data_IF_354389995138
#
_entry.id   IF_354389995138
#
_cell.length_a   1.000
_cell.length_b   1.000
_cell.length_c   1.000
_cell.angle_alpha   90.00
_cell.angle_beta   90.00
_cell.angle_gamma   90.00
#
_symmetry.space_group_name_H-M   'P 1'
#
loop_
_entity.id
_entity.type
_entity.pdbx_description
1 polymer ?
#
# COMPACT_ATOMS: atom_id res chain seq x y z
N UNK A 1 -0.42 15.91 52.74
CA UNK A 1 -1.63 15.32 52.97
C UNK A 1 -2.72 16.41 52.88
N UNK A 2 -3.41 16.24 51.76
CA UNK A 2 -4.71 17.26 51.65
C UNK A 2 -5.61 16.64 51.56
N UNK A 3 -6.62 16.32 51.81
CA UNK A 3 -7.98 15.47 51.93
C UNK A 3 -8.74 16.28 50.96
N UNK A 4 -8.73 15.78 49.22
CA UNK A 4 -9.78 16.08 48.45
C UNK A 4 -11.31 15.87 48.73
N UNK A 5 -12.32 16.25 48.72
CA UNK A 5 -13.71 16.37 49.11
C UNK A 5 -14.32 15.35 48.13
N UNK A 6 -14.72 14.32 48.47
CA UNK A 6 -16.20 13.42 47.31
C UNK A 6 -16.95 14.51 46.85
N UNK A 7 -16.82 15.16 45.47
CA UNK A 7 -18.53 14.76 44.95
C UNK A 7 -18.35 15.51 43.64
N UNK A 8 -18.57 15.00 42.69
CA UNK A 8 -18.66 14.84 41.61
C UNK A 8 -17.46 16.10 40.64
N UNK A 9 -17.10 15.12 39.58
CA UNK A 9 -15.82 15.64 38.40
C UNK A 9 -16.18 14.56 37.72
N UNK A 10 -17.19 15.06 36.80
CA UNK A 10 -17.42 14.19 35.49
C UNK A 10 -17.02 15.43 34.71
N UNK A 11 -16.07 15.07 33.67
CA UNK A 11 -15.22 15.53 32.85
C UNK A 11 -14.07 16.60 32.93
N UNK A 12 -12.86 16.59 33.43
CA UNK A 12 -12.13 17.39 32.71
C UNK A 12 -11.85 17.94 31.63
N UNK A 13 -11.76 18.43 30.79
CA UNK A 13 -11.27 18.51 29.69
C UNK A 13 -9.64 19.62 29.84
N UNK A 14 -9.03 19.25 29.44
CA UNK A 14 -7.67 19.34 29.69
C UNK A 14 -7.30 20.52 28.61
N UNK A 15 -7.74 21.76 28.52
CA UNK A 15 -7.91 22.78 27.67
C UNK A 15 -7.96 24.48 28.34
N UNK A 16 -6.99 24.41 29.47
CA UNK A 16 -6.62 25.81 29.80
C UNK A 16 -5.61 25.81 30.72
N UNK A 17 -4.51 26.09 31.10
CA UNK A 17 -3.67 26.37 32.48
C UNK A 17 -4.16 27.63 33.10
N UNK A 18 -5.32 27.52 34.16
CA UNK A 18 -5.13 28.38 35.13
C UNK A 18 -5.65 27.92 36.23
N UNK A 19 -5.16 27.61 37.45
CA UNK A 19 -5.91 27.25 38.78
C UNK A 19 -4.68 28.19 39.64
N UNK A 20 -5.38 29.78 40.15
CA UNK A 20 -5.28 30.77 40.66
C UNK A 20 -5.54 30.51 42.78
N UNK A 21 -4.34 30.06 43.32
CA UNK A 21 -4.77 30.50 44.45
C UNK A 21 -2.90 30.34 45.27
N UNK A 22 -2.17 31.37 45.46
CA UNK A 22 -0.76 30.92 46.14
C UNK A 22 -0.68 32.54 46.77
N UNK A 23 -0.27 32.47 47.90
CA UNK A 23 -0.18 34.25 48.62
C UNK A 23 1.16 34.97 47.98
N UNK A 24 1.38 34.80 46.39
CA UNK A 24 1.95 36.21 46.64
C UNK A 24 1.84 36.14 44.83
N UNK A 25 1.50 37.61 44.72
CA UNK A 25 1.06 38.08 43.14
C UNK A 25 2.06 37.57 41.80
N UNK A 26 2.59 36.87 42.22
CA UNK A 26 3.26 35.82 40.70
C UNK A 26 2.67 34.80 40.54
N UNK A 27 2.44 34.67 39.12
CA UNK A 27 1.76 33.56 38.34
C UNK A 27 2.59 32.93 38.81
N UNK A 28 2.43 31.36 39.30
CA UNK A 28 3.28 30.09 39.14
C UNK A 28 2.81 29.26 37.48
N UNK A 29 4.07 29.85 36.66
CA UNK A 29 3.79 28.93 35.33
C UNK A 29 4.04 27.72 35.98
N UNK A 30 3.07 26.62 35.54
CA UNK A 30 3.31 24.78 35.77
C UNK A 30 3.62 24.72 34.23
N UNK A 31 5.15 24.46 33.60
CA UNK A 31 5.26 24.24 32.53
C UNK A 31 4.81 22.74 32.79
N UNK A 32 4.09 22.13 32.45
CA UNK A 32 3.93 20.88 32.33
C UNK A 32 4.67 20.33 31.07
N UNK A 33 5.75 19.71 31.02
CA UNK A 33 6.81 19.08 30.68
C UNK A 33 5.63 18.28 29.96
N UNK A 34 5.32 18.12 28.65
CA UNK A 34 4.82 16.68 28.28
C UNK A 34 5.94 16.27 27.73
N UNK A 35 6.13 15.09 28.73
CA UNK A 35 8.22 13.90 28.72
C UNK A 35 7.61 12.99 27.72
N UNK A 36 6.76 13.35 27.09
CA UNK A 36 6.51 11.98 25.57
C UNK A 36 6.05 12.65 24.14
N UNK A 37 7.18 13.67 24.19
CA UNK A 37 7.33 14.74 22.74
C UNK A 37 8.01 13.72 22.14
N UNK A 38 7.94 14.09 20.52
CA UNK A 38 8.73 13.35 19.46
C UNK A 38 10.43 13.86 20.03
N UNK A 39 10.20 15.75 20.27
CA UNK A 39 11.44 15.89 20.60
C UNK A 39 12.39 15.09 21.85
N UNK A 40 11.96 14.57 22.82
CA UNK A 40 12.08 13.67 24.14
C UNK A 40 12.44 12.51 23.58
N UNK A 41 11.45 11.57 23.08
CA UNK A 41 11.27 10.09 22.85
C UNK A 41 11.95 9.51 21.87
N UNK A 42 12.08 10.38 20.59
CA UNK A 42 12.46 10.02 19.02
C UNK A 42 14.07 11.00 18.92
N UNK A 43 13.98 11.91 19.01
CA UNK A 43 15.08 12.89 19.31
C UNK A 43 16.15 12.68 20.04
N UNK A 44 16.13 13.16 21.39
CA UNK A 44 16.91 13.08 22.40
C UNK A 44 17.49 12.08 23.00
N UNK A 45 16.47 10.78 22.89
CA UNK A 45 16.93 9.41 22.82
C UNK A 45 18.38 9.26 21.73
N UNK A 46 17.86 9.69 20.67
CA UNK A 46 18.83 8.96 19.81
C UNK A 46 18.14 8.22 18.73
N UNK A 47 17.15 7.90 18.63
CA UNK A 47 16.39 6.83 17.76
C UNK A 47 15.83 7.72 16.72
N UNK A 48 15.68 8.85 16.39
CA UNK A 48 15.56 9.40 15.58
C UNK A 48 16.43 11.02 14.65
N UNK A 49 16.19 11.84 13.86
CA UNK A 49 16.73 12.99 13.66
C UNK A 49 15.38 13.31 12.72
N UNK A 50 15.20 15.08 12.64
CA UNK A 50 14.52 15.78 12.15
C UNK A 50 14.41 15.80 10.90
N UNK A 51 13.98 15.54 10.17
CA UNK A 51 13.86 15.22 8.41
C UNK A 51 12.88 16.68 7.83
N UNK A 52 13.71 18.02 7.07
CA UNK A 52 13.14 18.98 7.11
C UNK A 52 13.15 20.39 8.17
N UNK A 53 12.79 21.27 7.78
CA UNK A 53 12.46 22.23 8.84
C UNK A 53 11.27 21.66 10.30
N UNK A 54 11.88 21.72 11.35
CA UNK A 54 11.51 20.98 12.91
C UNK A 54 10.26 21.13 12.88
N UNK A 55 9.23 20.06 13.27
CA UNK A 55 7.72 19.69 12.78
C UNK A 55 7.41 19.61 11.65
N UNK A 56 8.54 18.89 10.86
CA UNK A 56 7.44 18.27 9.57
C UNK A 56 7.60 16.69 9.40
N UNK A 57 9.13 16.55 9.01
CA UNK A 57 9.27 14.39 9.24
C UNK A 57 10.40 14.80 10.25
N UNK A 58 10.38 13.46 10.77
CA UNK A 58 11.47 12.73 11.56
C UNK A 58 11.78 11.08 10.33
N UNK A 59 13.10 10.80 10.73
CA UNK A 59 13.50 9.91 10.24
C UNK A 59 14.41 8.63 11.40
N UNK A 60 14.17 7.75 11.77
CA UNK A 60 14.69 6.54 12.17
C UNK A 60 15.62 6.27 11.97
N UNK A 61 16.35 6.10 12.58
CA UNK A 61 17.89 5.28 12.77
C UNK A 61 17.56 3.57 12.21
N UNK A 62 18.34 3.22 11.19
CA UNK A 62 18.18 1.81 10.80
C UNK A 62 18.13 0.94 12.03
N UNK A 63 18.45 0.91 12.99
CA UNK A 63 19.10 0.03 14.35
C UNK A 63 17.43 0.18 14.92
N UNK A 64 16.56 1.11 14.79
CA UNK A 64 15.15 1.08 15.55
C UNK A 64 14.53 -0.48 15.79
N UNK A 65 13.85 -0.48 16.66
CA UNK A 65 13.49 -1.99 17.07
C UNK A 65 11.81 -1.61 17.64
N UNK A 66 11.76 -0.80 17.19
CA UNK A 66 10.30 -0.14 18.17
C UNK A 66 10.26 1.63 18.10
N UNK A 67 9.05 2.13 17.90
CA UNK A 67 8.70 3.37 18.07
C UNK A 67 8.10 3.49 19.59
N UNK A 68 8.60 4.28 20.35
CA UNK A 68 7.89 5.20 21.30
C UNK A 68 6.42 5.71 21.29
N UNK A 69 5.65 5.59 22.29
CA UNK A 69 4.61 6.54 22.27
C UNK A 69 5.27 7.89 22.68
N UNK A 70 4.35 8.95 21.24
CA UNK A 70 4.62 10.26 21.43
C UNK A 70 2.87 11.16 21.46
N UNK A 71 2.52 12.26 22.14
CA UNK A 71 1.68 12.81 22.20
C UNK A 71 1.10 13.70 21.48
N UNK A 72 2.75 14.27 20.85
CA UNK A 72 2.54 15.19 19.76
C UNK A 72 2.68 15.12 18.40
N UNK A 73 2.34 14.05 18.29
CA UNK A 73 2.33 13.14 16.47
C UNK A 73 2.21 14.29 15.71
N UNK A 74 0.55 14.74 15.95
CA UNK A 74 -0.36 15.95 15.31
C UNK A 74 0.95 16.98 14.15
N UNK A 75 2.16 17.10 14.99
CA UNK A 75 3.18 18.56 14.19
C UNK A 75 3.46 17.81 13.53
N UNK A 76 3.76 16.01 12.69
CA UNK A 76 3.78 15.65 11.83
C UNK A 76 3.16 16.27 10.15
N UNK A 77 3.77 16.75 9.65
CA UNK A 77 3.11 16.45 8.23
C UNK A 77 3.50 15.98 7.19
N UNK A 78 4.35 14.96 6.94
CA UNK A 78 4.72 13.80 6.42
C UNK A 78 5.54 13.11 7.30
N UNK A 79 5.62 11.65 7.19
CA UNK A 79 6.41 10.28 7.25
C UNK A 79 6.74 9.48 6.55
N UNK A 80 7.59 10.57 5.18
CA UNK A 80 8.18 10.40 4.18
C UNK A 80 9.22 9.51 4.71
N UNK A 81 9.55 8.33 4.05
CA UNK A 81 10.75 7.69 4.76
C UNK A 81 11.13 7.23 5.80
N UNK A 82 9.80 7.85 6.53
CA UNK A 82 10.41 7.67 8.32
C UNK A 82 10.97 6.47 9.40
N UNK A 83 10.58 5.60 8.37
CA UNK A 83 11.24 4.03 9.19
C UNK A 83 12.21 3.48 7.88
N UNK A 84 12.32 4.17 7.13
CA UNK A 84 12.67 3.33 5.90
C UNK A 84 14.23 2.85 6.23
N UNK A 85 14.54 1.82 5.81
CA UNK A 85 15.78 0.91 6.31
C UNK A 85 15.71 0.74 7.93
N UNK A 86 14.16 0.90 8.48
CA UNK A 86 14.72 -0.13 10.16
C UNK A 86 14.46 -1.67 9.56
N UNK A 87 15.86 -2.12 9.53
CA UNK A 87 15.86 -3.60 9.21
C UNK A 87 15.24 -4.44 10.20
N UNK A 88 15.41 -3.94 11.49
CA UNK A 88 14.92 -4.68 13.08
C UNK A 88 13.74 -4.15 13.57
N UNK A 89 12.75 -3.23 12.33
CA UNK A 89 11.43 -2.84 13.24
C UNK A 89 10.45 -3.72 13.10
N UNK A 90 10.04 -4.26 14.14
CA UNK A 90 9.21 -5.45 14.30
C UNK A 90 7.36 -4.83 14.28
N UNK A 91 7.55 -3.47 14.64
CA UNK A 91 5.79 -3.26 15.11
C UNK A 91 6.25 -1.56 15.44
N UNK A 92 4.94 -0.68 15.25
CA UNK A 92 4.92 0.61 15.12
C UNK A 92 3.68 1.00 16.51
N UNK A 93 4.12 1.44 17.38
CA UNK A 93 3.00 1.76 18.12
C UNK A 93 2.28 3.43 17.49
N UNK A 94 1.05 3.41 17.40
CA UNK A 94 0.05 4.60 17.04
C UNK A 94 0.41 5.83 17.54
N UNK A 95 0.68 6.56 16.54
CA UNK A 95 0.86 7.93 16.95
C UNK A 95 0.14 8.85 15.76
N UNK A 96 -0.09 9.82 16.04
CA UNK A 96 -1.22 10.72 15.79
C UNK A 96 -0.39 11.09 14.35
N UNK A 97 -1.39 10.90 13.17
CA UNK A 97 -0.93 11.13 11.65
C UNK A 97 -2.12 12.25 10.94
N UNK A 98 -2.81 13.07 11.65
CA UNK A 98 -3.69 13.71 10.86
C UNK A 98 -3.79 14.72 9.97
N UNK A 99 -2.36 15.22 10.24
CA UNK A 99 -1.71 16.43 9.60
C UNK A 99 -1.00 15.66 8.56
N UNK A 100 -0.41 14.49 8.38
CA UNK A 100 0.13 14.01 7.43
C UNK A 100 -0.15 13.50 5.88
N UNK A 101 0.28 13.86 5.07
CA UNK A 101 -0.18 14.34 3.77
C UNK A 101 0.45 13.74 2.49
N UNK A 102 1.74 12.71 2.95
CA UNK A 102 2.43 12.03 2.46
C UNK A 102 2.89 11.05 3.24
N UNK A 103 2.80 9.83 2.62
CA UNK A 103 3.62 8.41 3.49
C UNK A 103 4.29 7.86 2.51
N UNK A 104 4.77 8.50 0.97
CA UNK A 104 5.70 7.68 0.37
C UNK A 104 7.20 7.00 1.14
N UNK A 105 7.16 5.33 1.06
CA UNK A 105 8.48 5.01 1.38
C UNK A 105 8.67 4.72 2.98
N UNK A 106 7.41 5.07 4.12
CA UNK A 106 7.32 5.17 5.42
C UNK A 106 7.84 3.77 5.90
N UNK A 107 7.88 2.53 5.40
CA UNK A 107 8.54 1.63 6.02
C UNK A 107 8.74 0.55 5.25
N UNK A 108 9.92 1.24 3.88
CA UNK A 108 10.39 0.03 3.25
C UNK A 108 11.82 0.00 3.99
N UNK A 109 12.07 -1.08 3.40
CA UNK A 109 12.97 -2.05 3.68
C UNK A 109 12.68 -2.17 5.40
N UNK A 110 11.62 -2.26 5.86
CA UNK A 110 11.51 -3.11 7.10
C UNK A 110 11.03 -4.40 7.29
N UNK A 111 12.13 -5.16 7.14
CA UNK A 111 12.16 -6.26 6.56
C UNK A 111 11.25 -7.36 7.76
N UNK A 112 11.15 -6.97 9.08
CA UNK A 112 11.01 -7.99 10.22
C UNK A 112 9.77 -7.44 10.42
N UNK A 113 9.01 -6.08 9.96
CA UNK A 113 7.63 -5.48 10.30
C UNK A 113 6.39 -6.15 10.04
N UNK A 114 5.74 -6.74 11.25
CA UNK A 114 4.81 -8.12 11.03
C UNK A 114 3.26 -6.87 10.97
N UNK A 115 3.15 -6.16 11.39
CA UNK A 115 1.56 -5.36 11.48
C UNK A 115 2.05 -3.58 11.78
N UNK A 116 1.07 -3.12 10.98
CA UNK A 116 1.44 -1.38 11.44
C UNK A 116 0.01 -1.13 12.25
N UNK A 117 -0.17 -0.04 12.97
CA UNK A 117 -1.71 0.36 13.56
C UNK A 117 -2.35 0.92 12.43
N UNK A 118 -3.78 1.35 12.82
CA UNK A 118 -4.54 2.04 11.76
C UNK A 118 -4.05 3.85 12.15
N UNK A 119 -3.26 4.07 10.80
CA UNK A 119 -3.03 5.42 10.71
C UNK A 119 -4.22 6.26 10.29
N UNK A 120 -4.36 7.45 10.80
CA UNK A 120 -5.14 8.91 10.07
C UNK A 120 -5.06 8.96 8.65
N UNK A 121 -5.17 8.62 7.51
CA UNK A 121 -5.23 8.97 6.36
C UNK A 121 -5.75 9.34 5.68
N UNK A 122 -6.73 10.22 5.81
CA UNK A 122 -7.61 10.93 4.99
C UNK A 122 -7.46 12.33 4.28
N UNK A 123 -6.02 13.02 4.99
CA UNK A 123 -5.47 13.89 4.41
C UNK A 123 -4.22 13.41 3.44
N UNK A 124 -4.10 11.71 2.92
CA UNK A 124 -2.78 11.12 2.36
C UNK A 124 -3.30 11.41 1.35
N UNK A 125 -1.98 12.00 0.12
CA UNK A 125 -2.37 11.78 -1.14
C UNK A 125 -1.23 11.11 -1.84
N UNK A 126 -0.63 10.37 -1.56
CA UNK A 126 0.64 9.07 -1.77
C UNK A 126 0.72 8.48 -1.01
N UNK A 127 0.76 6.74 -1.10
CA UNK A 127 1.12 6.16 -0.91
C UNK A 127 2.34 4.96 -1.15
N UNK A 128 2.68 5.63 -2.06
CA UNK A 128 4.65 4.89 -2.90
C UNK A 128 4.89 4.31 -2.30
N UNK A 129 5.21 3.16 -2.43
CA UNK A 129 6.27 2.27 -2.02
C UNK A 129 6.17 1.94 -0.04
N UNK A 130 4.80 2.52 0.42
CA UNK A 130 4.30 2.54 1.75
C UNK A 130 5.58 1.75 2.55
N UNK A 131 5.27 0.39 2.00
CA UNK A 131 5.53 -1.36 2.34
C UNK A 131 6.14 -2.09 1.86
N UNK A 132 7.14 -1.14 1.19
CA UNK A 132 7.94 -1.84 -0.09
C UNK A 132 9.27 -2.65 0.67
N UNK A 133 9.35 -4.22 0.26
CA UNK A 133 10.11 -4.93 1.26
C UNK A 133 9.53 -5.33 2.82
N UNK A 134 8.40 -5.15 2.86
CA UNK A 134 8.25 -5.29 4.40
C UNK A 134 7.93 -6.97 4.33
N UNK A 135 8.70 -7.64 4.15
CA UNK A 135 9.15 -9.10 4.24
C UNK A 135 8.33 -10.31 5.23
N UNK A 136 7.72 -9.59 6.12
CA UNK A 136 7.24 -10.39 7.41
C UNK A 136 6.01 -9.79 7.50
N UNK A 137 5.44 -8.78 7.04
CA UNK A 137 4.30 -8.11 7.12
C UNK A 137 3.37 -9.36 6.66
N UNK A 138 2.30 -9.18 7.52
CA UNK A 138 0.89 -10.12 6.94
C UNK A 138 -0.27 -9.62 6.88
N UNK A 139 -0.48 -8.46 6.98
CA UNK A 139 -1.34 -7.59 6.85
C UNK A 139 -1.77 -6.33 7.07
N UNK A 140 -2.61 -5.59 6.79
CA UNK A 140 -2.38 -3.99 7.20
C UNK A 140 -3.87 -3.37 6.73
N UNK A 141 -4.43 -2.43 7.96
CA UNK A 141 -5.41 -1.79 8.34
C UNK A 141 -6.02 -1.70 6.86
N UNK A 142 -7.43 -1.16 7.24
CA UNK A 142 -8.27 -0.56 6.06
C UNK A 142 -7.85 1.27 6.39
N UNK A 143 -7.03 1.52 5.24
CA UNK A 143 -6.59 3.08 5.21
C UNK A 143 -7.76 3.95 4.53
N UNK A 144 -8.05 5.11 5.42
CA UNK A 144 -8.86 6.04 4.04
C UNK A 144 -7.77 6.43 2.99
N UNK A 145 -8.07 6.23 1.92
CA UNK A 145 -7.24 5.75 0.47
C UNK A 145 -8.07 7.06 -0.48
N UNK A 146 -9.44 7.87 -0.44
CA UNK A 146 -10.39 8.45 -1.38
C UNK A 146 -9.12 9.81 -2.26
N UNK A 147 -8.51 9.89 -1.34
CA UNK A 147 -7.63 11.03 -1.62
C UNK A 147 -6.17 10.43 -2.30
N UNK A 148 -6.12 9.54 -2.18
CA UNK A 148 -4.38 8.92 -2.86
C UNK A 148 -4.70 8.50 -4.72
N UNK A 149 -3.47 9.40 -4.89
CA UNK A 149 -3.60 9.13 -6.34
C UNK A 149 -2.16 8.52 -6.96
N UNK A 150 -1.22 7.86 -5.70
CA UNK A 150 -0.12 7.26 -6.45
C UNK A 150 -0.07 6.10 -5.15
N UNK A 151 0.12 4.43 -5.76
CA UNK A 151 0.08 3.35 -4.54
C UNK A 151 1.49 2.44 -5.74
N UNK A 152 1.86 3.38 -6.08
CA UNK A 152 3.46 1.99 -7.09
C UNK A 152 3.77 1.71 -5.67
N UNK A 153 4.64 0.23 -6.14
CA UNK A 153 5.19 -0.50 -5.43
C UNK A 153 4.45 -0.57 -3.36
N UNK A 154 3.60 -0.43 -3.50
CA UNK A 154 2.91 0.15 -2.19
C UNK A 154 3.54 -1.64 -1.25
N UNK A 155 2.88 -2.60 -1.81
CA UNK A 155 3.58 -3.65 -1.56
C UNK A 155 4.14 -4.31 -2.02
N UNK A 156 5.29 -4.08 -2.82
CA UNK A 156 6.32 -4.83 -3.68
C UNK A 156 7.29 -5.60 -2.63
N UNK A 157 7.35 -6.95 -2.45
CA UNK A 157 8.13 -7.94 -1.86
C UNK A 157 7.42 -8.19 -0.46
N UNK A 158 6.13 -7.68 -0.56
CA UNK A 158 5.73 -8.37 0.71
C UNK A 158 5.15 -9.74 0.87
N UNK A 159 6.30 -10.68 1.07
CA UNK A 159 5.97 -12.24 0.61
C UNK A 159 5.24 -12.73 1.80
N UNK A 160 4.44 -12.30 3.14
CA UNK A 160 3.94 -12.58 3.59
C UNK A 160 2.37 -12.28 3.59
N UNK A 161 2.39 -11.32 3.05
CA UNK A 161 1.02 -10.68 2.67
C UNK A 161 0.05 -11.25 2.23
N UNK A 162 -0.60 -12.25 2.50
CA UNK A 162 -1.84 -12.67 1.92
C UNK A 162 -2.97 -12.60 1.34
N UNK A 163 -3.10 -11.13 1.86
CA UNK A 163 -4.95 -10.28 1.58
C UNK A 163 -4.47 -8.71 1.88
N UNK A 164 -5.20 -7.68 1.25
CA UNK A 164 -4.91 -6.57 1.24
C UNK A 164 -6.91 -5.69 1.53
N UNK A 165 -6.68 -5.31 2.24
CA UNK A 165 -8.34 -4.63 2.04
C UNK A 165 -9.10 -3.94 1.29
N UNK A 166 -10.21 -3.92 0.68
CA UNK A 166 -10.59 -3.48 -0.44
C UNK A 166 -10.48 -1.66 -0.12
N UNK A 167 -9.44 -1.59 -0.85
CA UNK A 167 -9.05 0.34 -0.65
C UNK A 167 -10.23 0.93 -1.71
N UNK A 168 -10.19 2.30 -1.16
CA UNK A 168 -11.26 2.98 -2.49
C UNK A 168 -9.77 3.71 -3.36
N UNK A 169 -9.56 2.98 -4.70
CA UNK A 169 -8.65 3.26 -5.94
C UNK A 169 -9.05 4.39 -6.99
N UNK A 170 -10.65 4.38 -6.69
CA UNK A 170 -11.20 5.54 -7.60
C UNK A 170 -10.02 6.49 -8.31
N UNK A 171 -9.29 7.31 -7.34
CA UNK A 171 -8.52 8.31 -7.34
C UNK A 171 -7.38 8.15 -7.65
N UNK A 172 -6.72 7.15 -7.50
CA UNK A 172 -5.45 6.14 -8.20
C UNK A 172 -4.81 6.54 -9.75
N UNK A 173 -4.35 7.10 -9.82
CA UNK A 173 -3.53 7.01 -11.11
C UNK A 173 -2.39 6.29 -11.53
N UNK A 174 -2.26 6.11 -10.59
CA UNK A 174 -0.90 4.65 -10.99
C UNK A 174 -0.59 3.34 -9.96
N UNK A 175 -0.48 2.46 -10.21
CA UNK A 175 -0.32 1.08 -9.06
C UNK A 175 0.72 0.53 -9.92
N UNK A 176 1.76 0.95 -10.64
CA UNK A 176 2.79 0.32 -11.32
C UNK A 176 3.53 -0.69 -10.19
N UNK A 177 3.90 -1.95 -10.65
CA UNK A 177 4.13 -2.59 -9.35
C UNK A 177 4.02 -2.72 -8.10
N UNK A 178 2.00 -2.54 -7.60
CA UNK A 178 1.93 -2.85 -6.40
C UNK A 178 2.04 -3.50 -5.31
N UNK A 179 2.39 -5.00 -6.49
CA UNK A 179 2.39 -6.04 -5.56
C UNK A 179 3.58 -7.37 -6.14
N UNK A 180 4.46 -6.40 -7.07
CA UNK A 180 5.71 -7.32 -7.83
C UNK A 180 6.38 -7.99 -6.58
N UNK A 181 6.92 -9.27 -6.89
CA UNK A 181 7.27 -10.04 -5.77
C UNK A 181 6.92 -10.43 -4.58
N UNK A 182 5.29 -10.16 -4.33
CA UNK A 182 4.38 -10.41 -3.73
C UNK A 182 4.23 -12.18 -3.61
N UNK A 183 4.87 -12.77 -2.96
CA UNK A 183 4.88 -14.18 -2.98
C UNK A 183 3.32 -14.97 -1.87
N UNK A 184 3.11 -13.93 -1.38
CA UNK A 184 1.78 -14.03 -0.39
C UNK A 184 0.60 -14.49 -0.82
N UNK A 185 0.36 -13.42 -1.76
CA UNK A 185 -0.85 -13.11 -2.13
C UNK A 185 -1.13 -14.08 -2.99
N UNK A 186 -2.39 -14.80 -2.92
CA UNK A 186 -3.32 -15.47 -3.73
C UNK A 186 -4.33 -15.06 -4.64
N UNK A 187 -5.35 -14.03 -3.82
CA UNK A 187 -6.26 -13.18 -4.62
C UNK A 187 -5.77 -11.69 -4.60
N UNK A 188 -6.50 -11.35 -5.33
CA UNK A 188 -6.52 -9.18 -4.83
C UNK A 188 -7.90 -8.54 -4.51
N UNK A 189 -8.73 -7.71 -4.05
CA UNK A 189 -10.29 -7.13 -4.26
C UNK A 189 -10.35 -6.38 -5.30
N UNK A 190 -11.59 -6.48 -5.87
CA UNK A 190 -11.53 -5.20 -6.73
C UNK A 190 -11.46 -4.12 -6.91
N UNK A 191 -10.36 -3.57 -7.66
CA UNK A 191 -9.58 -2.28 -7.58
C UNK A 191 -10.97 -1.85 -8.31
N UNK A 192 -10.84 -0.46 -8.37
CA UNK A 192 -11.49 0.60 -8.97
C UNK A 192 -9.99 1.37 -9.83
N UNK A 193 -9.55 0.83 -10.80
CA UNK A 193 -8.70 1.17 -11.80
C UNK A 193 -9.60 2.23 -12.79
N UNK A 194 -10.40 2.88 -12.65
CA UNK A 194 -10.59 3.54 -13.88
C UNK A 194 -10.05 5.22 -14.17
N UNK A 195 -9.38 5.35 -13.36
CA UNK A 195 -8.35 6.66 -13.14
C UNK A 195 -6.93 5.90 -13.38
N UNK A 196 -6.48 4.99 -13.40
CA UNK A 196 -5.27 4.37 -13.50
C UNK A 196 -5.02 4.53 -14.74
N UNK A 197 -3.37 5.25 -15.35
CA UNK A 197 -2.91 5.01 -16.36
C UNK A 197 -1.71 4.27 -16.51
N UNK A 198 -1.61 3.62 -15.42
CA UNK A 198 -0.28 2.15 -15.32
C UNK A 198 -0.36 1.45 -14.55
N UNK A 199 -0.79 0.11 -14.66
CA UNK A 199 -0.50 -1.12 -13.95
C UNK A 199 1.07 -1.78 -14.55
N UNK A 200 1.58 -0.90 -14.84
CA UNK A 200 2.85 -2.12 -15.22
C UNK A 200 3.46 -2.96 -14.57
N UNK A 201 3.84 -3.82 -14.46
CA UNK A 201 4.52 -5.05 -13.80
C UNK A 201 3.15 -5.15 -12.28
N UNK A 202 2.45 -4.37 -12.28
CA UNK A 202 1.41 -4.79 -11.08
C UNK A 202 1.84 -6.11 -10.44
N UNK A 203 1.71 -7.47 -10.88
CA UNK A 203 1.56 -8.97 -10.53
C UNK A 203 2.76 -9.38 -10.79
N UNK A 204 3.76 -8.95 -11.76
CA UNK A 204 5.25 -9.15 -11.97
C UNK A 204 5.91 -9.97 -10.51
N UNK A 205 6.45 -11.36 -10.96
CA UNK A 205 6.95 -12.18 -9.90
C UNK A 205 6.01 -12.92 -8.53
N UNK A 206 4.90 -12.41 -8.76
CA UNK A 206 3.28 -13.11 -7.80
C UNK A 206 3.64 -14.84 -7.74
N UNK A 207 4.41 -15.36 -7.48
CA UNK A 207 4.06 -16.85 -7.48
C UNK A 207 3.09 -17.26 -7.46
N UNK A 208 2.66 -16.88 -6.07
CA UNK A 208 1.41 -17.56 -5.24
C UNK A 208 -0.25 -17.23 -5.98
N UNK A 209 0.14 -16.06 -6.80
CA UNK A 209 -1.30 -15.46 -6.68
C UNK A 209 -2.17 -16.23 -8.16
N UNK A 210 -3.31 -16.60 -7.80
CA UNK A 210 -4.01 -17.43 -8.08
C UNK A 210 -5.33 -16.97 -9.35
N UNK A 211 -6.24 -16.32 -8.45
CA UNK A 211 -6.85 -15.38 -8.82
C UNK A 211 -6.86 -13.67 -8.82
N UNK A 212 -7.41 -13.13 -10.04
CA UNK A 212 -7.34 -11.56 -10.20
C UNK A 212 -8.96 -11.62 -10.91
N UNK A 213 -9.85 -10.29 -10.31
CA UNK A 213 -11.37 -10.46 -10.78
C UNK A 213 -10.80 -9.28 -11.59
N UNK A 214 -12.08 -9.06 -12.10
CA UNK A 214 -12.28 -7.95 -12.85
C UNK A 214 -11.52 -6.80 -13.01
N UNK A 215 -10.50 -6.04 -13.85
CA UNK A 215 -9.97 -5.33 -13.99
C UNK A 215 -9.95 -4.49 -15.29
N UNK A 216 -10.62 -2.96 -15.12
CA UNK A 216 -10.74 -2.73 -16.56
C UNK A 216 -9.54 -1.34 -16.88
N UNK A 217 -9.02 -1.99 -18.01
CA UNK A 217 -7.93 -1.81 -18.34
C UNK A 217 -7.88 -0.45 -19.49
N UNK A 218 -9.23 0.25 -19.13
CA UNK A 218 -9.62 0.66 -20.80
C UNK A 218 -9.03 2.11 -20.62
N UNK A 219 -7.81 2.99 -19.50
CA UNK A 219 -7.63 4.19 -19.11
C UNK A 219 -6.18 3.98 -19.19
N UNK A 220 -5.19 2.66 -19.34
CA UNK A 220 -4.52 1.91 -18.93
C UNK A 220 -3.25 2.25 -19.71
N UNK A 221 -2.54 2.67 -20.04
CA UNK A 221 -1.04 2.41 -21.06
C UNK A 221 -0.65 1.09 -21.56
N UNK A 222 -0.75 1.64 -22.81
CA UNK A 222 -0.46 0.45 -23.49
C UNK A 222 0.51 -0.98 -23.07
N UNK A 223 1.13 -0.34 -22.67
CA UNK A 223 2.50 -1.61 -22.20
C UNK A 223 1.93 -1.79 -20.72
N UNK A 224 1.69 -3.78 -21.05
CA UNK A 224 0.91 -4.12 -19.82
C UNK A 224 1.66 -5.78 -19.85
N UNK A 225 2.57 -5.82 -20.52
CA UNK A 225 3.25 -6.49 -21.08
C UNK A 225 4.44 -7.72 -20.05
N UNK A 226 4.62 -7.12 -18.64
CA UNK A 226 5.31 -7.69 -17.74
C UNK A 226 4.39 -7.62 -16.50
N UNK A 227 2.72 -7.36 -16.81
CA UNK A 227 1.89 -7.34 -15.54
C UNK A 227 2.01 -8.70 -14.61
N UNK A 228 2.26 -9.65 -15.66
CA UNK A 228 1.96 -11.21 -15.13
C UNK A 228 3.14 -11.76 -15.13
N UNK A 229 4.85 -11.27 -15.49
CA UNK A 229 5.49 -12.26 -15.36
C UNK A 229 5.40 -12.83 -14.35
N UNK A 230 6.07 -14.11 -14.67
CA UNK A 230 6.49 -15.12 -13.44
C UNK A 230 5.13 -15.53 -12.84
N UNK A 231 3.89 -15.42 -12.95
CA UNK A 231 2.70 -15.72 -12.40
C UNK A 231 2.70 -17.27 -12.61
N UNK A 232 3.09 -17.80 -11.84
CA UNK A 232 3.06 -19.44 -12.52
C UNK A 232 1.89 -19.96 -11.71
N UNK A 233 1.23 -19.89 -10.37
CA UNK A 233 -0.02 -20.36 -9.92
C UNK A 233 -1.25 -19.87 -10.86
N UNK A 234 -1.14 -18.48 -11.79
CA UNK A 234 -2.12 -18.02 -12.19
C UNK A 234 -3.02 -18.77 -12.65
N UNK A 235 -4.36 -18.98 -12.37
CA UNK A 235 -5.81 -20.21 -12.99
C UNK A 235 -6.77 -19.08 -13.36
N UNK A 236 -7.04 -18.01 -12.83
CA UNK A 236 -8.39 -17.31 -12.83
C UNK A 236 -7.86 -15.79 -13.12
N UNK A 237 -8.05 -14.99 -14.25
CA UNK A 237 -7.51 -13.72 -14.54
C UNK A 237 -8.93 -13.30 -15.47
N UNK A 238 -9.07 -12.04 -14.89
CA UNK A 238 -10.54 -11.39 -15.80
C UNK A 238 -10.43 -9.79 -16.34
N UNK A 239 -9.14 -9.93 -17.09
CA UNK A 239 -9.24 -8.50 -17.76
C UNK A 239 -10.09 -8.05 -18.63
N UNK A 240 -10.48 -6.97 -18.94
CA UNK A 240 -11.86 -6.03 -19.78
C UNK A 240 -11.00 -4.76 -20.24
N UNK A 241 -11.30 -4.78 -21.65
CA UNK A 241 -10.50 -3.31 -22.05
C UNK A 241 -8.82 -3.81 -22.65
N UNK A 242 -8.75 -4.80 -22.95
CA UNK A 242 -6.83 -5.47 -22.69
C UNK A 242 -6.33 -4.37 -23.67
N UNK A 243 -5.27 -3.99 -23.64
CA UNK A 243 -4.21 -3.15 -24.69
C UNK A 243 -3.59 -4.51 -26.24
N UNK A 244 -3.53 -4.33 -26.62
CA UNK A 244 -3.20 -4.61 -27.89
C UNK A 244 -2.16 -6.50 -27.21
N UNK A 245 -0.99 -5.96 -26.51
CA UNK A 245 -0.02 -6.91 -26.22
C UNK A 245 -0.36 -7.27 -24.88
N UNK A 246 -0.65 -8.68 -24.65
CA UNK A 246 -0.15 -9.28 -23.12
C UNK A 246 0.13 -10.88 -23.06
N UNK A 247 1.54 -10.64 -21.80
CA UNK A 247 2.26 -12.08 -21.67
C UNK A 247 1.79 -12.63 -20.58
N UNK A 248 1.28 -13.72 -20.83
CA UNK A 248 0.65 -14.82 -19.62
C UNK A 248 1.83 -15.92 -19.83
N UNK A 249 3.34 -15.54 -20.54
CA UNK A 249 4.33 -16.98 -21.00
C UNK A 249 4.35 -17.86 -19.39
N UNK A 250 4.61 -17.37 -18.31
CA UNK A 250 4.67 -18.34 -17.21
C UNK A 250 3.35 -18.82 -16.36
N UNK A 251 2.29 -18.08 -17.09
CA UNK A 251 1.23 -18.70 -16.18
C UNK A 251 0.31 -20.03 -16.76
N UNK A 252 0.87 -21.38 -16.16
CA UNK A 252 0.77 -22.63 -16.62
C UNK A 252 -0.73 -23.06 -16.56
N UNK A 253 -1.17 -22.69 -15.29
CA UNK A 253 -2.69 -23.02 -15.39
C UNK A 253 -3.31 -22.16 -15.38
N UNK A 254 -3.22 -21.03 -16.21
CA UNK A 254 -4.24 -19.98 -16.92
C UNK A 254 -5.41 -21.03 -17.12
N UNK A 255 -6.81 -20.58 -17.51
CA UNK A 255 -7.90 -21.66 -17.75
C UNK A 255 -8.76 -20.88 -19.09
N UNK A 256 -8.86 -22.17 -19.75
CA UNK A 256 -9.39 -21.46 -21.16
C UNK A 256 -10.67 -20.73 -21.34
N UNK A 257 -11.36 -20.76 -19.34
CA UNK A 257 -12.53 -19.42 -19.88
C UNK A 257 -11.90 -18.19 -19.71
N UNK A 258 -10.59 -18.04 -18.73
CA UNK A 258 -10.22 -17.07 -18.40
C UNK A 258 -9.64 -16.16 -19.86
N UNK A 259 -9.05 -17.14 -20.73
CA UNK A 259 -8.69 -16.33 -21.67
C UNK A 259 -9.44 -16.01 -22.62
N UNK A 260 -10.71 -16.65 -22.76
CA UNK A 260 -12.00 -16.48 -23.65
C UNK A 260 -12.41 -15.32 -23.13
N UNK A 261 -12.46 -15.17 -21.98
CA UNK A 261 -13.24 -13.99 -20.90
C UNK A 261 -12.68 -12.76 -21.29
N UNK A 262 -11.45 -12.82 -21.52
CA UNK A 262 -10.50 -11.51 -21.65
C UNK A 262 -10.23 -11.18 -22.96
N UNK A 263 -10.46 -12.35 -24.41
CA UNK A 263 -10.40 -11.64 -25.67
C UNK A 263 -12.08 -11.23 -26.00
N UNK A 264 -13.25 -11.83 -24.90
CA UNK A 264 -14.31 -11.69 -25.52
C UNK A 264 -15.04 -10.13 -25.12
N UNK A 265 -14.46 -9.56 -23.98
CA UNK A 265 -14.60 -8.21 -23.45
C UNK A 265 -13.30 -7.14 -23.35
N UNK A 266 -12.81 -7.60 -24.76
CA UNK A 266 -11.55 -6.77 -25.71
C UNK A 266 -12.29 -5.83 -26.94
N UNK A 267 -12.13 -4.46 -27.03
CA UNK A 267 -11.79 -4.24 -28.41
C UNK A 267 -11.38 -5.20 -29.32
N UNK A 268 -11.97 -5.22 -30.54
CA UNK A 268 -11.65 -5.74 -31.52
C UNK A 268 -10.59 -4.90 -32.48
N UNK A 269 -9.14 -5.09 -32.66
CA UNK A 269 -8.38 -4.26 -33.52
C UNK A 269 -6.97 -4.94 -34.21
N UNK A 270 -6.48 -4.69 -34.81
CA UNK A 270 -5.26 -5.90 -35.60
C UNK A 270 -3.83 -5.57 -34.77
N UNK A 271 -3.56 -6.56 -34.91
CA UNK A 271 -1.71 -6.88 -34.17
C UNK A 271 -2.00 -7.31 -32.64
N UNK A 272 -2.83 -7.58 -32.54
CA UNK A 272 -3.33 -8.19 -30.91
C UNK A 272 -2.47 -9.61 -30.88
N UNK A 273 -1.59 -9.88 -29.40
CA UNK A 273 -0.91 -10.51 -29.67
C UNK A 273 -1.33 -11.06 -27.98
N UNK A 274 -1.59 -12.25 -27.63
CA UNK A 274 -1.57 -13.10 -26.48
C UNK A 274 -0.69 -14.21 -26.40
N UNK A 275 0.68 -13.60 -25.59
CA UNK A 275 1.67 -14.46 -25.03
C UNK A 275 1.27 -15.75 -23.97
N UNK A 276 0.95 -17.36 -24.18
CA UNK A 276 0.69 -17.85 -23.62
C UNK A 276 1.45 -19.26 -23.40
N UNK A 277 1.77 -19.69 -22.46
CA UNK A 277 2.25 -20.82 -21.80
C UNK A 277 1.65 -22.03 -22.33
N UNK A 278 2.40 -22.92 -22.85
CA UNK A 278 2.08 -24.20 -23.88
C UNK A 278 0.86 -25.00 -23.23
N UNK A 279 0.89 -25.11 -22.33
CA UNK A 279 -0.36 -25.90 -21.51
C UNK A 279 -1.54 -24.87 -21.78
N UNK A 280 -1.29 -23.46 -21.31
CA UNK A 280 -2.24 -22.93 -20.85
C UNK A 280 -2.86 -22.66 -22.78
N UNK A 281 -2.15 -22.60 -23.60
CA UNK A 281 -2.74 -22.63 -25.51
C UNK A 281 -3.11 -23.87 -25.68
N UNK A 282 -2.67 -25.01 -25.33
CA UNK A 282 -3.10 -26.50 -25.63
C UNK A 282 -4.91 -26.73 -24.88
N UNK A 283 -5.53 -25.60 -24.10
CA UNK A 283 -6.92 -25.45 -23.53
C UNK A 283 -7.73 -25.35 -24.96
N UNK A 284 -7.20 -24.37 -25.79
CA UNK A 284 -8.04 -23.78 -26.49
C UNK A 284 -8.23 -24.47 -27.65
N UNK A 285 -9.53 -24.49 -28.11
CA UNK A 285 -10.07 -25.02 -29.14
C UNK A 285 -9.64 -24.34 -30.97
N UNK A 286 -10.36 -25.00 -31.70
CA UNK A 286 -9.81 -24.99 -33.11
C UNK A 286 -10.81 -23.64 -33.04
N UNK A 287 -11.92 -23.48 -32.71
CA UNK A 287 -13.01 -22.87 -33.11
C UNK A 287 -12.52 -21.12 -31.66
N UNK A 288 -12.25 -21.83 -30.73
CA UNK A 288 -11.72 -20.35 -29.93
C UNK A 288 -10.63 -19.59 -30.51
N UNK A 289 -9.85 -20.35 -31.25
CA UNK A 289 -8.72 -19.93 -32.23
C UNK A 289 -9.18 -18.75 -33.26
N UNK A 290 -10.28 -19.39 -33.74
CA UNK A 290 -10.43 -18.81 -34.88
C UNK A 290 -11.61 -17.50 -34.53
N UNK A 291 -12.41 -17.56 -33.23
CA UNK A 291 -13.23 -16.64 -33.08
C UNK A 291 -12.29 -15.11 -32.37
N UNK A 292 -11.02 -15.89 -31.64
CA UNK A 292 -9.95 -14.94 -31.14
C UNK A 292 -9.37 -14.14 -32.60
N UNK A 293 -9.05 -14.70 -33.64
CA UNK A 293 -8.78 -14.39 -35.31
C UNK A 293 -9.95 -13.38 -35.69
N UNK A 294 -10.82 -13.38 -35.57
CA UNK A 294 -11.77 -12.54 -35.98
C UNK A 294 -12.15 -11.12 -35.62
N UNK A 295 -11.19 -11.17 -34.28
CA UNK A 295 -11.11 -10.31 -32.97
C UNK A 295 -9.60 -9.91 -33.05
N UNK A 296 -8.49 -9.88 -34.44
CA UNK A 296 -7.45 -9.66 -34.25
C UNK A 296 -6.52 -9.96 -33.64
N UNK A 297 -7.14 -11.30 -32.29
CA UNK A 297 -5.78 -11.67 -31.90
C UNK A 297 -5.08 -12.73 -32.51
N UNK A 298 -3.97 -13.06 -31.75
CA UNK A 298 -2.86 -14.39 -32.02
C UNK A 298 -2.44 -14.83 -31.25
N UNK A 299 -2.06 -15.67 -30.99
CA UNK A 299 -1.74 -16.45 -30.28
C UNK A 299 -0.11 -16.73 -30.22
N UNK A 300 0.40 -16.16 -29.34
CA UNK A 300 2.24 -16.68 -29.20
C UNK A 300 2.82 -17.64 -28.44
N UNK A 301 3.71 -18.25 -28.48
CA UNK A 301 3.92 -19.17 -27.54
C UNK A 301 5.71 -18.78 -27.49
N UNK A 302 6.32 -18.98 -26.09
CA UNK A 302 8.24 -18.74 -26.24
C UNK A 302 8.42 -19.94 -26.28
N UNK A 303 9.67 -20.11 -27.24
CA UNK A 303 10.29 -20.92 -27.37
C UNK A 303 11.21 -21.74 -26.21
#
# INVERSE_FOLDING_TARGET
MIKVGQDNIKNVFFGSTSIKKGYSGEDIIFNKISTNTIQEKWINSGLADWTGSTGQAVKFKTGATSVPYVSDGYILTSTTDMFGDCWNLTSVTLFDTQNVTTMYDMFTGCYKLSSVPLFETSACTTMRSMFTGCYKLISVPLFNTENVTNMDFMFQGCDLLTTVPLFNTSSVTSMTGMFTGNDGITEVPLFDISACTSVYSMFSLCTSLISVPELNLLNCLPDITSAFYMCTSLTNCYLINLKPSINFNNSSNLTRDSIMFMINNSQTGTNRIMTLHATAKNRLTQEDINDANLKGWTFATAI
#
